data_IF_547170414905
#
_entry.id   IF_547170414905
#
_cell.length_a   1.000
_cell.length_b   1.000
_cell.length_c   1.000
_cell.angle_alpha   90.00
_cell.angle_beta   90.00
_cell.angle_gamma   90.00
#
_symmetry.space_group_name_H-M   'P 1'
#
loop_
_entity.id
_entity.type
_entity.pdbx_description
1 polymer ?
#
# COMPACT_ATOMS: atom_id res chain seq x y z
N UNK A 1 2.86 12.19 6.86
CA UNK A 1 3.18 12.33 8.12
C UNK A 1 4.85 12.80 8.17
N UNK A 2 5.72 13.40 9.02
CA UNK A 2 6.68 13.34 9.52
C UNK A 2 7.40 12.13 9.92
N UNK A 3 8.85 11.97 9.34
CA UNK A 3 8.99 10.46 10.04
C UNK A 3 9.11 10.53 11.27
N UNK A 4 8.42 9.30 11.37
CA UNK A 4 8.19 8.46 12.85
C UNK A 4 9.87 8.43 14.06
N UNK A 5 9.78 8.72 15.18
CA UNK A 5 10.73 8.26 15.89
C UNK A 5 11.46 6.74 15.59
N UNK A 6 10.26 6.06 15.77
CA UNK A 6 10.97 4.66 15.74
C UNK A 6 11.67 4.55 14.33
N UNK A 7 10.74 4.67 12.87
CA UNK A 7 12.11 4.83 12.16
C UNK A 7 13.53 5.66 12.34
N UNK A 8 13.60 6.53 12.93
CA UNK A 8 14.63 7.26 13.17
C UNK A 8 15.52 6.06 14.36
N UNK A 9 15.20 5.30 15.00
CA UNK A 9 15.86 4.74 16.17
C UNK A 9 16.24 3.45 15.11
N UNK A 10 15.40 2.86 14.11
CA UNK A 10 15.90 1.94 13.48
C UNK A 10 16.56 2.23 12.41
N UNK A 11 16.94 3.62 11.80
CA UNK A 11 18.11 3.71 10.89
C UNK A 11 19.21 3.79 11.71
N UNK A 12 18.93 4.40 12.68
CA UNK A 12 20.36 4.17 13.78
C UNK A 12 20.79 3.05 14.12
N UNK A 13 20.10 2.13 14.22
CA UNK A 13 20.66 0.64 14.28
C UNK A 13 20.96 0.17 13.44
N UNK A 14 20.45 0.43 12.11
CA UNK A 14 21.06 -0.12 10.26
C UNK A 14 22.43 0.25 10.65
N UNK A 15 22.90 1.86 10.45
CA UNK A 15 23.95 2.13 10.39
C UNK A 15 25.00 1.57 11.67
N UNK A 16 24.66 1.47 12.55
CA UNK A 16 25.26 0.95 13.51
C UNK A 16 25.87 -0.29 13.04
N UNK A 17 24.62 -1.31 13.10
CA UNK A 17 24.99 -2.79 13.00
C UNK A 17 25.69 -3.16 11.39
N UNK A 18 25.33 -2.05 10.45
CA UNK A 18 26.11 -2.38 8.90
C UNK A 18 27.62 -1.81 9.43
N UNK A 19 27.77 -1.25 10.06
CA UNK A 19 28.92 -0.56 10.82
C UNK A 19 30.01 -1.51 11.57
N UNK A 20 29.44 -2.33 12.16
CA UNK A 20 30.10 -3.61 12.59
C UNK A 20 30.14 -4.73 11.49
N UNK A 21 29.68 -4.97 11.45
CA UNK A 21 29.35 -6.17 9.91
C UNK A 21 29.55 -6.14 9.16
N UNK A 22 29.27 -4.68 8.25
CA UNK A 22 29.56 -4.93 6.74
C UNK A 22 30.96 -4.43 6.39
N UNK A 23 32.12 -5.22 7.53
CA UNK A 23 33.43 -4.73 6.48
C UNK A 23 33.84 -5.37 5.32
N UNK A 24 32.83 -6.99 5.11
CA UNK A 24 33.14 -8.07 4.53
C UNK A 24 32.46 -7.94 3.11
N UNK A 25 31.92 -6.19 2.60
CA UNK A 25 31.15 -6.12 1.93
C UNK A 25 31.98 -5.33 0.40
N UNK A 26 31.77 -5.57 -0.55
CA UNK A 26 32.66 -5.22 -1.45
C UNK A 26 32.47 -3.40 -1.35
N UNK A 27 31.51 -2.41 -1.25
CA UNK A 27 31.00 -1.79 -1.20
C UNK A 27 31.60 -1.17 0.23
N UNK A 28 31.60 -1.54 1.77
CA UNK A 28 31.77 -1.27 2.74
C UNK A 28 31.92 0.35 2.77
N UNK A 29 33.22 0.84 2.06
CA UNK A 29 34.05 2.18 2.30
C UNK A 29 32.89 2.81 1.80
N UNK A 30 32.15 2.58 0.70
CA UNK A 30 31.46 3.52 -0.26
C UNK A 30 30.25 3.62 0.62
N UNK A 31 29.41 2.46 1.22
CA UNK A 31 28.12 2.21 1.83
C UNK A 31 28.07 3.06 2.75
N UNK A 32 28.62 2.61 3.77
CA UNK A 32 28.92 3.15 5.26
C UNK A 32 28.68 4.91 5.25
N UNK A 33 29.85 5.57 5.17
CA UNK A 33 29.46 7.10 5.40
C UNK A 33 28.03 7.31 4.66
N UNK A 34 27.98 6.95 3.29
CA UNK A 34 26.78 7.77 2.94
C UNK A 34 25.32 7.00 3.55
N UNK A 35 25.89 6.03 4.66
CA UNK A 35 24.55 5.56 5.32
C UNK A 35 24.59 6.78 6.50
N UNK A 36 26.04 6.84 7.37
CA UNK A 36 26.06 8.15 8.20
C UNK A 36 25.50 9.72 7.55
N UNK A 37 25.62 9.94 6.36
CA UNK A 37 25.55 11.69 6.11
C UNK A 37 23.87 11.01 5.94
N UNK A 38 23.12 10.05 5.36
CA UNK A 38 21.92 10.02 4.92
C UNK A 38 21.20 9.86 6.52
N UNK A 39 21.57 9.15 7.59
CA UNK A 39 21.31 9.45 8.68
C UNK A 39 21.16 10.86 9.08
N UNK A 40 22.16 11.61 9.31
CA UNK A 40 22.62 12.95 9.16
C UNK A 40 21.85 13.92 8.74
N UNK A 41 21.40 13.93 7.66
CA UNK A 41 20.33 14.29 6.81
C UNK A 41 18.77 14.14 7.13
N UNK A 42 18.34 13.29 7.46
CA UNK A 42 17.24 12.58 7.64
C UNK A 42 16.59 12.90 9.20
N UNK A 43 17.63 13.45 9.95
CA UNK A 43 17.82 13.96 11.70
C UNK A 43 17.45 15.26 11.91
N UNK A 44 18.31 16.15 10.76
CA UNK A 44 18.28 17.30 10.53
C UNK A 44 16.82 17.89 9.98
N UNK A 45 16.35 16.82 8.46
CA UNK A 45 14.94 17.41 7.70
C UNK A 45 13.76 16.48 8.43
N UNK A 46 13.81 16.49 9.35
CA UNK A 46 12.75 15.17 10.20
C UNK A 46 11.45 15.41 9.21
N UNK A 47 10.89 16.98 9.25
CA UNK A 47 9.31 17.39 8.59
C UNK A 47 9.79 17.37 7.44
N UNK A 48 10.40 17.18 6.60
CA UNK A 48 10.59 17.01 5.30
C UNK A 48 10.79 15.35 4.46
N UNK A 49 10.63 14.43 5.81
CA UNK A 49 11.10 13.16 5.09
C UNK A 49 9.75 12.46 6.04
N UNK A 50 9.35 11.60 5.07
CA UNK A 50 8.81 10.12 5.84
C UNK A 50 9.23 9.32 5.69
N UNK A 51 8.86 8.36 6.90
CA UNK A 51 9.33 6.82 6.53
C UNK A 51 9.46 5.97 5.13
N UNK A 52 7.77 5.91 4.46
CA UNK A 52 7.51 5.34 3.21
C UNK A 52 8.83 5.53 2.19
N UNK A 53 9.43 6.97 2.23
CA UNK A 53 10.77 7.53 1.49
C UNK A 53 11.93 6.72 1.79
N UNK A 54 11.94 6.49 2.99
CA UNK A 54 13.17 5.81 3.76
C UNK A 54 12.70 4.53 3.50
N UNK A 55 12.56 3.72 3.86
CA UNK A 55 11.80 2.27 3.55
C UNK A 55 12.08 2.45 1.89
N UNK A 56 11.03 3.23 1.08
CA UNK A 56 11.82 2.82 0.13
C UNK A 56 13.16 3.26 -1.02
N UNK A 57 13.59 3.75 -0.42
CA UNK A 57 14.95 3.99 -0.54
C UNK A 57 15.81 3.03 -0.21
N UNK A 58 16.33 2.68 1.11
CA UNK A 58 16.98 1.14 1.53
C UNK A 58 15.93 0.10 0.63
N UNK A 59 15.13 -0.69 0.67
CA UNK A 59 14.66 -1.26 -0.18
C UNK A 59 15.10 -1.66 -1.86
N UNK A 60 14.97 -0.54 -2.13
CA UNK A 60 15.79 -0.18 -3.72
C UNK A 60 17.30 -0.27 -3.54
N UNK A 61 17.77 0.36 -2.56
CA UNK A 61 19.25 0.60 -2.48
C UNK A 61 19.83 -0.79 -2.51
N UNK A 62 19.40 -1.97 -1.57
CA UNK A 62 19.58 -3.30 -1.23
C UNK A 62 18.86 -4.34 -2.23
N UNK A 63 18.08 -3.90 -3.30
CA UNK A 63 18.11 -5.08 -4.88
C UNK A 63 19.21 -3.95 -5.78
N UNK A 64 19.70 -3.30 -5.95
CA UNK A 64 20.70 -2.80 -6.81
C UNK A 64 22.09 -2.86 -6.09
N UNK A 65 22.09 -3.25 -5.16
CA UNK A 65 23.39 -3.60 -4.44
C UNK A 65 23.68 -5.19 -3.86
N UNK A 66 22.59 -5.95 -4.50
CA UNK A 66 22.66 -7.23 -4.28
C UNK A 66 24.08 -8.13 -3.86
N UNK A 67 24.99 -7.76 -4.69
CA UNK A 67 26.81 -7.99 -4.21
C UNK A 67 27.46 -7.55 -2.69
N UNK A 68 26.53 -6.81 -1.82
CA UNK A 68 26.89 -6.54 -0.33
C UNK A 68 25.56 -7.13 0.09
N UNK A 69 25.92 -8.55 0.80
CA UNK A 69 24.73 -9.33 1.59
C UNK A 69 24.36 -8.51 3.11
N UNK A 70 25.72 -8.06 3.58
CA UNK A 70 25.68 -7.56 4.88
C UNK A 70 24.76 -6.09 4.59
N UNK A 71 24.82 -5.32 4.33
CA UNK A 71 23.95 -4.33 3.90
C UNK A 71 22.54 -4.37 3.09
N UNK A 72 22.27 -5.92 2.46
CA UNK A 72 21.10 -6.13 2.14
C UNK A 72 20.30 -6.74 3.01
N UNK A 73 21.13 -7.19 3.98
CA UNK A 73 20.66 -7.81 5.72
C UNK A 73 20.33 -7.22 6.63
N UNK A 74 21.14 -6.08 6.41
CA UNK A 74 20.73 -4.97 7.26
C UNK A 74 19.69 -4.08 7.19
N UNK A 75 19.32 -3.78 5.80
CA UNK A 75 18.01 -3.61 5.25
C UNK A 75 16.79 -4.31 4.83
N UNK A 76 17.01 -5.74 5.30
CA UNK A 76 16.20 -6.58 5.35
C UNK A 76 15.53 -6.70 7.20
N UNK A 77 16.43 -6.48 7.64
CA UNK A 77 16.30 -6.51 9.42
C UNK A 77 15.38 -5.07 9.59
N UNK A 78 16.07 -3.96 9.40
CA UNK A 78 14.95 -2.80 9.17
C UNK A 78 13.72 -2.80 8.74
N UNK A 79 13.51 -3.30 7.73
CA UNK A 79 12.12 -2.91 7.15
C UNK A 79 11.24 -4.00 8.30
N UNK A 80 11.74 -5.52 8.23
CA UNK A 80 11.04 -6.42 9.35
C UNK A 80 10.69 -5.73 10.31
N UNK A 81 11.72 -5.10 11.13
CA UNK A 81 11.66 -4.30 12.53
C UNK A 81 10.58 -3.18 12.68
N UNK A 82 10.84 -2.83 11.24
CA UNK A 82 9.80 -1.38 10.85
C UNK A 82 7.93 -1.99 11.02
N UNK A 83 7.71 -3.16 10.00
CA UNK A 83 6.78 -3.69 9.89
C UNK A 83 6.01 -4.48 11.20
N UNK A 84 7.04 -4.63 12.18
CA UNK A 84 6.51 -5.73 13.05
C UNK A 84 6.02 -4.05 13.90
N UNK A 85 6.82 -3.22 14.55
CA UNK A 85 6.69 -1.99 15.15
C UNK A 85 5.38 -1.16 14.60
N UNK A 86 5.04 -1.09 13.66
CA UNK A 86 4.56 0.30 12.93
C UNK A 86 2.67 -0.98 12.46
N UNK A 87 2.57 -1.56 11.79
CA UNK A 87 2.08 -2.44 11.21
C UNK A 87 1.85 -3.64 11.88
N UNK A 88 1.94 -4.70 13.10
CA UNK A 88 1.74 -5.80 13.37
C UNK A 88 0.67 -6.27 13.21
N UNK A 89 -0.69 -5.65 12.92
CA UNK A 89 -1.87 -6.02 13.21
C UNK A 89 -2.44 -6.11 11.87
N UNK A 90 -1.80 -5.17 10.52
CA UNK A 90 -2.11 -5.37 9.21
C UNK A 90 -1.16 -5.57 8.30
N UNK A 91 -0.37 -6.31 8.85
CA UNK A 91 1.10 -7.04 7.99
C UNK A 91 0.42 -8.09 6.81
N UNK A 92 0.35 -7.93 5.68
CA UNK A 92 -0.02 -8.90 4.53
C UNK A 92 1.84 -9.91 4.25
N UNK A 93 2.69 -9.42 4.92
CA UNK A 93 3.75 -9.85 5.32
C UNK A 93 4.03 -10.75 6.64
N UNK A 94 4.72 -12.36 6.46
CA UNK A 94 5.57 -12.42 7.76
C UNK A 94 7.06 -12.08 7.75
N UNK A 95 7.40 -12.57 8.73
CA UNK A 95 9.26 -12.12 9.60
C UNK A 95 9.99 -12.40 8.99
N UNK A 96 9.71 -12.94 7.32
CA UNK A 96 10.47 -13.15 6.59
C UNK A 96 9.82 -12.67 5.24
N UNK A 97 9.28 -11.56 5.11
CA UNK A 97 9.17 -10.50 4.36
C UNK A 97 8.39 -11.94 2.83
N UNK A 98 7.91 -12.86 3.56
CA UNK A 98 6.97 -13.31 2.13
C UNK A 98 5.46 -12.47 2.39
N UNK A 99 4.61 -13.21 1.05
CA UNK A 99 3.04 -13.02 1.79
C UNK A 99 2.31 -13.90 2.78
N UNK A 100 1.25 -13.58 3.31
CA UNK A 100 0.74 -14.80 4.48
C UNK A 100 0.56 -15.72 4.04
N UNK A 101 0.71 -16.73 3.99
CA UNK A 101 -0.60 -18.01 2.78
C UNK A 101 -2.03 -17.71 3.38
N UNK A 102 -2.32 -17.27 4.55
CA UNK A 102 -3.73 -16.75 4.87
C UNK A 102 -4.28 -16.17 3.60
N UNK A 103 -3.44 -15.02 3.68
CA UNK A 103 -3.85 -13.99 2.48
C UNK A 103 -3.82 -14.63 0.49
N UNK A 104 -2.78 -15.27 0.77
CA UNK A 104 -2.07 -15.52 -0.81
C UNK A 104 -3.32 -16.49 -1.17
N UNK A 105 -3.85 -17.91 -0.61
CA UNK A 105 -5.12 -18.08 -1.05
C UNK A 105 -6.21 -17.46 -1.02
N UNK A 106 -6.53 -16.61 -0.45
CA UNK A 106 -8.06 -15.58 -0.03
C UNK A 106 -7.92 -14.34 -1.30
N UNK A 107 -6.62 -14.14 -1.81
CA UNK A 107 -6.71 -12.60 -2.51
C UNK A 107 -7.31 -12.92 -4.36
N UNK A 108 -7.05 -14.29 -4.60
CA UNK A 108 -7.13 -15.12 -5.77
C UNK A 108 -8.78 -15.83 -6.28
N UNK A 109 -9.22 -15.61 -4.78
CA UNK A 109 -10.45 -16.63 -5.18
C UNK A 109 -11.66 -14.92 -5.30
N UNK A 110 -11.87 -15.27 -6.73
CA UNK A 110 -13.26 -14.10 -7.03
C UNK A 110 -14.11 -14.34 -5.73
N UNK A 111 -14.99 -13.55 -5.18
CA UNK A 111 -15.93 -14.09 -3.96
C UNK A 111 -16.85 -14.58 -4.59
N UNK A 112 -16.36 -16.09 -4.10
CA UNK A 112 -17.91 -16.54 -4.36
C UNK A 112 -18.99 -16.00 -3.59
N UNK A 113 -19.72 -15.13 -4.05
CA UNK A 113 -20.49 -14.35 -3.77
C UNK A 113 -21.67 -15.33 -2.69
N UNK A 114 -21.66 -15.16 -1.56
CA UNK A 114 -22.58 -15.40 -0.64
C UNK A 114 -23.63 -15.48 -1.12
N UNK A 115 -24.46 -16.75 -1.46
CA UNK A 115 -25.43 -16.68 -2.04
C UNK A 115 -26.55 -15.86 -1.16
N UNK A 116 -26.58 -14.38 -1.75
CA UNK A 116 -27.40 -13.79 -1.15
C UNK A 116 -28.49 -14.19 -1.25
N UNK A 117 -29.16 -14.84 -0.10
CA UNK A 117 -30.66 -14.99 -0.14
C UNK A 117 -31.29 -14.00 -0.81
N UNK A 118 -32.03 -14.18 -1.92
CA UNK A 118 -32.85 -13.37 -2.85
C UNK A 118 -33.63 -12.39 -1.38
N UNK A 119 -32.86 -11.17 -0.98
CA UNK A 119 -33.30 -10.12 -0.37
C UNK A 119 -34.63 -9.77 -1.19
N UNK A 120 -35.61 -10.15 -0.81
CA UNK A 120 -36.94 -9.56 -1.48
C UNK A 120 -36.81 -7.97 -1.62
N UNK A 121 -37.11 -7.46 -2.89
CA UNK A 121 -36.49 -5.75 -2.70
C UNK A 121 -37.12 -4.74 -1.98
N UNK A 122 -36.33 -4.71 -2.00
CA UNK A 122 -37.25 -3.56 -0.12
C UNK A 122 -38.63 -2.43 -1.05
N UNK A 123 -39.50 -2.39 -0.22
CA UNK A 123 -40.48 -1.45 -0.88
C UNK A 123 -40.49 -0.83 -1.59
N UNK A 124 -39.54 0.37 -1.37
CA UNK A 124 -38.41 1.44 -1.49
C UNK A 124 -37.92 1.29 -3.23
N UNK A 125 -37.27 0.18 -2.92
CA UNK A 125 -36.74 -0.29 -4.44
C UNK A 125 -37.40 -0.66 -5.32
N UNK A 126 -38.69 -0.99 -5.03
CA UNK A 126 -40.21 -1.82 -5.61
C UNK A 126 -40.39 -0.59 -6.51
N UNK A 127 -40.91 0.26 -5.29
CA UNK A 127 -41.43 1.48 -5.54
C UNK A 127 -40.52 2.69 -6.46
N UNK A 128 -39.31 2.70 -6.37
CA UNK A 128 -38.26 3.56 -7.09
C UNK A 128 -38.12 2.83 -8.76
N UNK A 129 -38.39 1.67 -8.72
CA UNK A 129 -38.52 0.65 -9.85
C UNK A 129 -39.52 1.10 -11.04
N UNK A 130 -40.60 1.21 -10.29
CA UNK A 130 -41.59 1.81 -10.60
C UNK A 130 -42.24 3.07 -10.96
N UNK A 131 -41.59 4.32 -10.40
CA UNK A 131 -41.37 5.79 -10.35
C UNK A 131 -40.63 5.77 -11.91
N UNK A 132 -39.44 4.96 -11.69
CA UNK A 132 -38.78 5.06 -12.84
C UNK A 132 -39.15 4.90 -14.47
N UNK A 133 -39.66 3.63 -14.47
CA UNK A 133 -40.71 3.18 -15.34
C UNK A 133 -41.48 4.01 -15.93
N UNK A 134 -42.84 4.69 -15.25
CA UNK A 134 -43.98 5.79 -15.40
C UNK A 134 -42.77 6.68 -15.71
N UNK A 135 -41.72 7.06 -15.65
CA UNK A 135 -41.18 8.33 -16.12
C UNK A 135 -40.76 7.51 -17.91
N UNK A 136 -39.97 6.44 -17.73
CA UNK A 136 -39.50 6.41 -18.89
C UNK A 136 -40.91 6.22 -20.00
N UNK A 137 -41.90 5.60 -19.47
CA UNK A 137 -43.04 6.00 -20.26
C UNK A 137 -43.75 7.22 -20.96
N UNK A 138 -43.62 7.94 -20.08
CA UNK A 138 -43.77 9.65 -20.44
C UNK A 138 -43.12 10.17 -21.21
N UNK A 139 -41.45 9.91 -20.83
CA UNK A 139 -40.68 10.23 -22.31
C UNK A 139 -40.95 9.67 -23.60
N UNK A 140 -41.13 8.59 -23.17
CA UNK A 140 -41.94 7.69 -24.96
C UNK A 140 -43.01 8.13 -25.32
N UNK A 141 -43.90 8.51 -24.50
CA UNK A 141 -45.26 9.15 -25.25
C UNK A 141 -45.22 10.23 -25.13
N UNK A 142 -44.32 11.43 -24.67
CA UNK A 142 -43.91 12.84 -25.31
C UNK A 142 -43.29 13.09 -26.33
N UNK A 143 -42.36 12.05 -26.42
CA UNK A 143 -42.18 11.66 -28.04
C UNK A 143 -42.73 11.44 -29.17
N UNK A 144 -43.83 10.46 -29.18
CA UNK A 144 -44.88 9.88 -29.21
C UNK A 144 -45.65 11.36 -29.55
N UNK A 145 -46.30 11.58 -29.00
CA UNK A 145 -46.85 12.98 -29.43
C UNK A 145 -46.46 14.29 -30.19
N UNK A 146 -45.10 14.26 -29.91
CA UNK A 146 -44.44 15.09 -31.01
C UNK A 146 -44.83 14.64 -32.47
N UNK A 147 -44.92 13.81 -33.03
CA UNK A 147 -44.32 12.97 -34.55
C UNK A 147 -46.36 13.53 -35.17
N UNK A 148 -47.19 13.33 -34.20
CA UNK A 148 -48.56 13.77 -34.32
C UNK A 148 -49.02 15.12 -34.96
N UNK A 149 -47.98 15.95 -34.50
CA UNK A 149 -48.95 17.22 -34.76
C UNK A 149 -47.91 17.79 -36.19
N UNK A 150 -47.61 17.55 -36.92
CA UNK A 150 -47.13 18.76 -37.97
C UNK A 150 -47.76 19.88 -38.34
N UNK A 151 -47.52 20.95 -37.88
CA UNK A 151 -48.41 22.07 -38.09
C UNK A 151 -48.20 22.60 -39.63
N UNK A 152 -49.93 23.36 -39.63
CA UNK A 152 -50.22 23.45 -41.21
C UNK A 152 -49.21 24.30 -41.69
#
# INVERSE_FOLDING_TARGET
MPVSKECIKLLQNLVDKYGEEGESDVDYASIHPVLKEFLFLVIQNQKNHKDERIIGFLSTSALLLEENPCFVEACRTFAVSYQQKTHALDSMLDDELNIQSELDESWGKPLESEVSQPLEPSRFFVQLQEAIAKRAQRIVEKEKGIWKNPTP
#
